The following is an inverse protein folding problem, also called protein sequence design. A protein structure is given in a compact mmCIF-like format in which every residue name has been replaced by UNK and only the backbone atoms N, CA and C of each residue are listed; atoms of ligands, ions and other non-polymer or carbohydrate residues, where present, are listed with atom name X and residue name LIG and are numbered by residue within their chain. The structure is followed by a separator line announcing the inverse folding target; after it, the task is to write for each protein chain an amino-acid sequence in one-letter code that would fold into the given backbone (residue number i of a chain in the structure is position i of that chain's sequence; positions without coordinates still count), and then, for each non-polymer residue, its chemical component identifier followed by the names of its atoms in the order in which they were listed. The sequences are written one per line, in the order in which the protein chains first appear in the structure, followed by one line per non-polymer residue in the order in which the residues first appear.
data_IF_374376288293
#
_entry.id   IF_374376288293
#
_cell.length_a   1.000
_cell.length_b   1.000
_cell.length_c   1.000
_cell.angle_alpha   90.00
_cell.angle_beta   90.00
_cell.angle_gamma   90.00
#
_symmetry.space_group_name_H-M   'P 1'
#
loop_
_entity.id
_entity.type
_entity.pdbx_description
1 polymer ?
#
# COMPACT_ATOMS: atom_id res chain seq x y z
N UNK A 1 -27.05 15.47 8.52
CA UNK A 1 -26.31 14.65 8.00
C UNK A 1 -26.03 14.22 6.34
N UNK A 2 -25.63 15.13 5.82
CA UNK A 2 -25.51 14.59 3.87
C UNK A 2 -23.87 14.12 4.13
N UNK A 3 -23.55 13.00 3.61
CA UNK A 3 -22.17 12.57 3.13
C UNK A 3 -21.58 13.44 2.27
N UNK A 4 -20.18 14.14 2.43
CA UNK A 4 -19.98 14.42 1.46
C UNK A 4 -18.95 13.44 0.42
N UNK A 5 -20.11 13.86 -0.64
CA UNK A 5 -18.84 12.65 -2.10
C UNK A 5 -18.20 14.03 -2.42
N UNK A 6 -17.30 13.38 -2.15
CA UNK A 6 -16.11 14.56 -2.84
C UNK A 6 -15.02 13.48 -3.32
N UNK A 7 -15.60 13.59 -5.00
CA UNK A 7 -14.59 13.69 -5.86
C UNK A 7 -13.72 12.46 -5.99
N UNK A 8 -14.15 11.74 -7.36
CA UNK A 8 -13.44 11.05 -7.74
C UNK A 8 -13.06 11.46 -9.27
N UNK A 9 -12.06 12.24 -9.48
CA UNK A 9 -12.35 12.85 -10.94
C UNK A 9 -12.07 11.73 -11.97
N UNK A 10 -11.90 12.13 -13.37
CA UNK A 10 -11.39 11.67 -14.12
C UNK A 10 -9.79 10.74 -14.07
N UNK A 11 -9.00 11.53 -13.37
CA UNK A 11 -7.69 11.55 -13.55
C UNK A 11 -7.20 10.50 -12.38
N UNK A 12 -8.45 10.16 -11.25
CA UNK A 12 -8.52 9.08 -10.18
C UNK A 12 -8.75 7.82 -10.61
N UNK A 13 -9.72 7.62 -11.71
CA UNK A 13 -10.22 6.86 -12.53
C UNK A 13 -8.97 5.86 -13.27
N UNK A 14 -8.63 6.91 -13.68
CA UNK A 14 -7.45 6.33 -14.62
C UNK A 14 -6.02 5.58 -13.55
N UNK A 15 -5.61 6.06 -12.75
CA UNK A 15 -4.87 5.89 -12.09
C UNK A 15 -5.00 4.49 -10.79
N UNK A 16 -6.42 4.17 -10.70
CA UNK A 16 -7.20 3.37 -10.19
C UNK A 16 -7.11 2.10 -11.23
N UNK A 17 -7.31 2.13 -12.22
CA UNK A 17 -7.44 1.10 -13.50
C UNK A 17 -5.67 1.04 -13.54
N UNK A 18 -4.92 2.16 -13.42
CA UNK A 18 -3.50 1.57 -13.47
C UNK A 18 -2.98 0.83 -12.55
N UNK A 19 -3.66 0.97 -11.33
CA UNK A 19 -2.93 0.33 -10.26
C UNK A 19 -3.59 -1.09 -10.45
N UNK A 20 -4.95 -1.79 -11.14
CA UNK A 20 -5.27 -2.61 -11.13
C UNK A 20 -4.50 -3.71 -12.03
N UNK A 21 -4.14 -2.88 -13.28
CA UNK A 21 -3.30 -3.63 -14.51
C UNK A 21 -2.12 -4.36 -13.58
N UNK A 22 -1.41 -3.15 -12.72
CA UNK A 22 -0.19 -3.10 -12.82
C UNK A 22 0.09 -4.67 -11.43
N UNK A 23 -1.21 -4.14 -10.42
CA UNK A 23 -1.40 -5.20 -9.50
C UNK A 23 -1.89 -6.47 -9.85
N UNK A 24 -2.61 -6.85 -10.83
CA UNK A 24 -2.72 -8.08 -11.45
C UNK A 24 -1.74 -8.97 -12.23
N UNK A 25 -0.86 -7.92 -12.87
CA UNK A 25 0.10 -8.52 -13.12
C UNK A 25 1.46 -8.76 -12.65
N UNK A 26 1.81 -8.23 -11.27
CA UNK A 26 2.90 -8.58 -10.55
C UNK A 26 1.98 -9.66 -9.42
N UNK A 27 0.52 -9.96 -9.28
CA UNK A 27 0.06 -11.52 -8.32
C UNK A 27 0.31 -12.44 -9.10
N UNK A 28 0.40 -12.39 -10.78
CA UNK A 28 0.30 -13.44 -11.40
C UNK A 28 1.47 -13.98 -11.55
N UNK A 29 2.58 -12.52 -11.61
CA UNK A 29 4.33 -12.83 -11.34
C UNK A 29 4.53 -13.56 -10.12
N UNK A 30 3.99 -13.05 -9.21
CA UNK A 30 4.42 -13.40 -7.47
C UNK A 30 4.19 -15.19 -7.79
N UNK A 31 2.80 -15.65 -8.36
CA UNK A 31 2.08 -16.81 -8.53
C UNK A 31 3.62 -17.73 -8.87
N UNK A 32 4.39 -17.00 -10.00
CA UNK A 32 4.89 -18.12 -11.04
C UNK A 32 6.48 -18.27 -10.80
N UNK A 33 6.99 -17.08 -9.56
CA UNK A 33 8.48 -16.71 -9.36
C UNK A 33 8.97 -17.71 -8.55
N UNK A 34 10.13 -17.43 -7.84
CA UNK A 34 11.05 -17.96 -6.63
C UNK A 34 11.08 -16.86 -5.54
N UNK A 35 10.78 -17.61 -4.56
CA UNK A 35 10.35 -16.69 -3.25
C UNK A 35 11.38 -15.25 -2.87
N UNK A 36 12.20 -15.39 -3.29
CA UNK A 36 13.47 -14.34 -3.44
C UNK A 36 12.54 -12.91 -4.16
N UNK A 37 12.29 -13.15 -5.35
CA UNK A 37 11.82 -12.35 -6.74
C UNK A 37 10.84 -11.86 -5.97
N UNK A 38 9.62 -12.89 -5.13
CA UNK A 38 8.17 -12.46 -5.37
C UNK A 38 8.15 -11.36 -4.58
N UNK A 39 8.50 -11.63 -3.27
CA UNK A 39 8.66 -10.38 -2.42
C UNK A 39 9.16 -8.93 -2.54
N UNK A 40 10.04 -8.55 -3.75
CA UNK A 40 10.86 -7.66 -4.16
C UNK A 40 9.81 -6.95 -4.82
N UNK A 41 8.97 -7.95 -6.05
CA UNK A 41 8.37 -7.25 -6.87
C UNK A 41 6.61 -6.71 -6.04
N UNK A 42 6.30 -7.60 -5.42
CA UNK A 42 4.99 -7.05 -4.47
C UNK A 42 5.51 -5.83 -3.43
N UNK A 43 6.35 -5.63 -2.95
CA UNK A 43 7.25 -4.36 -2.06
C UNK A 43 7.09 -3.09 -3.42
N UNK A 44 7.46 -3.74 -4.67
CA UNK A 44 8.04 -2.60 -5.78
C UNK A 44 6.67 -1.88 -6.24
N UNK A 45 5.60 -2.53 -6.11
CA UNK A 45 4.66 -2.58 -6.63
C UNK A 45 3.91 -1.63 -5.19
N UNK A 46 3.65 -1.85 -3.90
CA UNK A 46 3.35 -1.00 -3.40
C UNK A 46 3.93 0.21 -3.20
N UNK A 47 5.43 0.69 -3.28
CA UNK A 47 6.02 1.80 -3.07
C UNK A 47 5.40 2.71 -4.59
N UNK A 48 5.45 2.20 -5.85
CA UNK A 48 5.12 2.63 -7.26
C UNK A 48 3.73 3.08 -6.84
N UNK A 49 2.89 2.63 -5.87
CA UNK A 49 1.69 2.88 -5.57
C UNK A 49 1.22 4.03 -5.24
N UNK A 50 2.09 3.95 -3.73
CA UNK A 50 2.41 5.10 -3.03
C UNK A 50 2.67 6.49 -3.40
N UNK A 51 3.32 6.25 -4.45
CA UNK A 51 3.83 7.62 -4.99
C UNK A 51 3.30 7.99 -5.80
N UNK A 52 2.50 7.27 -6.65
CA UNK A 52 1.15 7.40 -7.78
C UNK A 52 0.31 7.75 -6.98
N UNK A 53 0.31 8.21 -5.73
CA UNK A 53 -0.89 8.49 -5.02
C UNK A 53 -1.80 7.74 -4.53
N UNK A 54 -1.98 6.40 -5.00
CA UNK A 54 -2.98 5.40 -4.51
C UNK A 54 -3.21 5.13 -2.89
N UNK A 55 -4.49 5.46 -2.40
CA UNK A 55 -4.54 5.17 -1.26
C UNK A 55 -4.82 3.57 -0.81
N UNK A 56 -4.44 3.49 0.56
CA UNK A 56 -4.36 2.41 1.27
C UNK A 56 -6.09 1.38 0.80
N UNK A 57 -7.12 2.21 0.49
CA UNK A 57 -8.24 1.55 0.11
C UNK A 57 -8.29 1.43 -1.29
N UNK A 58 -7.43 1.80 -1.93
CA UNK A 58 -7.41 1.51 -3.32
C UNK A 58 -6.56 0.16 -3.78
N UNK A 59 -5.42 0.21 -2.75
CA UNK A 59 -4.84 -1.37 -2.82
C UNK A 59 -5.75 -2.00 -2.45
N UNK A 60 -6.42 -2.20 -1.39
CA UNK A 60 -7.54 -2.84 -0.97
C UNK A 60 -8.65 -3.54 -1.62
N UNK A 61 -9.29 -2.31 -2.22
CA UNK A 61 -10.07 -2.54 -3.40
C UNK A 61 -9.76 -3.46 -4.74
N UNK A 62 -8.45 -2.87 -5.01
CA UNK A 62 -7.76 -3.69 -6.45
C UNK A 62 -7.31 -5.26 -5.80
N UNK A 63 -6.74 -5.49 -4.27
CA UNK A 63 -6.57 -6.99 -4.48
C UNK A 63 -7.79 -7.35 -4.14
N UNK A 64 -9.27 -7.36 -3.81
CA UNK A 64 -9.81 -7.87 -3.52
C UNK A 64 -10.69 -8.23 -5.38
N UNK A 65 -10.40 -7.58 -6.03
CA UNK A 65 -11.22 -7.45 -7.76
C UNK A 65 -10.38 -8.79 -8.24
N UNK A 66 -8.90 -8.49 -7.91
CA UNK A 66 -7.53 -9.25 -8.28
C UNK A 66 -8.16 -10.73 -8.33
N UNK A 67 -8.23 -10.84 -7.08
CA UNK A 67 -7.81 -12.55 -6.11
C UNK A 67 -9.33 -12.89 -6.44
N UNK A 68 -10.25 -12.10 -6.11
CA UNK A 68 -11.83 -12.95 -7.19
C UNK A 68 -12.09 -13.66 -8.33
N UNK A 69 -11.41 -12.81 -9.25
CA UNK A 69 -11.20 -12.80 -10.50
C UNK A 69 -10.24 -13.93 -10.60
N UNK A 70 -9.08 -14.64 -10.07
CA UNK A 70 -8.23 -15.79 -9.80
C UNK A 70 -8.86 -16.92 -9.01
N UNK A 71 -9.64 -16.32 -7.99
CA UNK A 71 -10.49 -17.65 -8.03
C UNK A 71 -11.58 -18.41 -8.80
N UNK A 72 -12.19 -17.33 -9.54
CA UNK A 72 -13.71 -17.85 -10.42
C UNK A 72 -12.68 -18.15 -11.77
N UNK A 73 -10.94 -18.79 -11.71
CA UNK A 73 -10.45 -19.10 -12.36
C UNK A 73 -9.90 -20.33 -12.25
N UNK A 74 -9.75 -20.61 -10.85
CA UNK A 74 -8.86 -21.89 -9.88
C UNK A 74 -10.27 -23.29 -10.22
N UNK A 75 -9.32 -24.44 -11.05
CA UNK A 75 -9.70 -25.46 -11.20
C UNK A 75 -10.25 -26.35 -10.47
N UNK A 76 -9.45 -26.44 -9.29
CA UNK A 76 -9.77 -27.27 -7.94
C UNK A 76 -9.54 -26.62 -6.40
N UNK A 77 -9.90 -27.30 -5.63
CA UNK A 77 -9.74 -26.63 -4.68
C UNK A 77 -8.17 -26.43 -3.94
N UNK A 78 -6.81 -27.59 -4.68
CA UNK A 78 -5.74 -26.53 -4.29
C UNK A 78 -5.29 -25.70 -5.10
N UNK A 79 -5.60 -25.14 -6.42
CA UNK A 79 -5.74 -24.35 -6.98
C UNK A 79 -6.31 -23.05 -6.45
N UNK A 80 -7.20 -23.37 -5.74
CA UNK A 80 -8.08 -21.96 -4.58
C UNK A 80 -7.18 -21.78 -3.47
N UNK A 81 -6.69 -22.90 -2.88
CA UNK A 81 -5.89 -22.62 -1.75
C UNK A 81 -4.51 -22.14 -2.10
N UNK A 82 -3.97 -22.48 -3.11
CA UNK A 82 -2.51 -21.43 -3.51
C UNK A 82 -2.78 -20.14 -4.16
N UNK A 83 -4.19 -19.94 -4.79
CA UNK A 83 -4.57 -18.23 -4.55
C UNK A 83 -4.80 -17.31 -3.45
N UNK A 84 -5.44 -18.14 -1.97
CA UNK A 84 -5.36 -17.63 -0.89
C UNK A 84 -4.35 -17.41 -0.01
N UNK A 85 -3.39 -18.37 0.26
CA UNK A 85 -2.10 -18.56 0.89
C UNK A 85 -1.47 -16.98 -0.13
N UNK A 86 -1.37 -16.99 -1.55
CA UNK A 86 -0.44 -16.09 -2.39
C UNK A 86 -0.94 -14.72 -2.07
N UNK A 87 -2.45 -14.75 -1.67
CA UNK A 87 -2.87 -13.02 -1.83
C UNK A 87 -2.68 -12.89 -0.18
N UNK A 88 -2.51 -13.76 0.46
CA UNK A 88 -2.46 -12.91 2.01
C UNK A 88 -1.15 -12.85 1.95
N UNK A 89 -0.17 -13.12 1.85
CA UNK A 89 1.46 -13.13 1.44
C UNK A 89 2.12 -11.69 0.74
N UNK A 90 1.32 -11.76 -0.12
CA UNK A 90 1.44 -10.84 -1.24
C UNK A 90 1.15 -9.25 -1.48
N UNK A 91 -0.52 -9.20 -0.41
CA UNK A 91 -0.65 -8.39 0.33
C UNK A 91 0.01 -7.41 1.58
N UNK A 92 0.31 -8.50 2.26
CA UNK A 92 1.42 -8.04 3.62
C UNK A 92 2.58 -7.34 2.77
N UNK A 93 2.91 -8.27 2.09
CA UNK A 93 4.32 -7.34 0.93
C UNK A 93 4.47 -6.05 0.65
N UNK A 94 2.81 -5.75 0.12
CA UNK A 94 2.76 -4.53 -0.46
C UNK A 94 2.24 -3.32 0.40
N UNK A 95 1.87 -3.65 1.52
CA UNK A 95 1.30 -3.00 2.53
C UNK A 95 2.53 -2.82 3.62
N UNK A 96 3.43 -3.56 3.65
CA UNK A 96 4.61 -3.19 4.37
C UNK A 96 5.07 -1.59 4.02
N UNK A 97 4.81 -1.33 2.65
CA UNK A 97 5.73 0.12 2.21
C UNK A 97 4.68 0.88 2.90
N UNK A 98 3.24 0.78 3.00
CA UNK A 98 2.66 1.82 3.47
C UNK A 98 3.15 1.75 4.82
N UNK A 99 2.90 1.02 5.97
CA UNK A 99 3.53 0.70 7.17
C UNK A 99 4.76 1.73 7.26
N UNK A 100 6.24 1.39 6.14
CA UNK A 100 7.45 1.93 6.54
C UNK A 100 7.45 3.29 6.49
N UNK A 101 6.22 3.79 5.55
CA UNK A 101 5.97 5.40 5.40
C UNK A 101 5.33 6.05 6.30
N UNK A 102 4.86 5.64 6.94
CA UNK A 102 4.09 5.93 8.23
C UNK A 102 4.77 6.20 8.95
N UNK A 103 5.99 5.06 9.44
CA UNK A 103 6.75 4.99 10.25
C UNK A 103 8.24 6.45 10.07
N UNK A 104 8.14 6.61 9.25
CA UNK A 104 9.38 7.02 8.70
C UNK A 104 8.67 8.94 8.55
N UNK A 105 7.55 9.28 8.46
CA UNK A 105 6.80 10.46 8.74
C UNK A 105 6.52 10.72 10.27
N UNK A 106 6.36 9.45 10.93
CA UNK A 106 6.41 9.86 12.27
C UNK A 106 7.40 10.00 12.93
N UNK A 107 8.40 9.61 12.80
CA UNK A 107 9.80 9.37 13.14
C UNK A 107 10.38 10.67 12.61
N UNK A 108 10.59 11.89 11.36
CA UNK A 108 10.61 12.87 10.97
C UNK A 108 9.86 13.99 11.90
N UNK A 109 8.62 13.99 11.99
CA UNK A 109 7.57 14.45 13.40
C UNK A 109 8.41 14.51 14.82
N UNK A 110 8.69 13.84 14.91
CA UNK A 110 9.11 13.39 16.36
C UNK A 110 10.28 14.42 16.53
N UNK A 111 11.47 14.32 15.60
CA UNK A 111 12.30 14.90 15.83
C UNK A 111 12.25 16.30 15.24
N UNK A 112 11.48 16.89 14.65
CA UNK A 112 11.15 18.17 14.48
C UNK A 112 10.74 19.09 15.43
N UNK A 113 9.37 18.52 16.59
CA UNK A 113 8.73 18.51 18.02
C UNK A 113 10.18 18.72 19.05
N UNK A 114 11.39 17.60 18.89
CA UNK A 114 11.95 17.75 20.03
C UNK A 114 13.54 18.55 19.53
N UNK A 115 13.71 18.70 18.25
CA UNK A 115 14.77 19.98 17.68
C UNK A 115 13.92 21.57 17.90
N UNK A 116 12.69 21.65 17.98
CA UNK A 116 11.95 23.28 18.23
C UNK A 116 11.99 23.35 20.17
N UNK A 117 11.97 22.01 21.15
CA UNK A 117 12.26 22.39 22.52
C UNK A 117 13.57 22.89 22.49
N UNK A 118 14.59 22.08 21.67
CA UNK A 118 15.78 22.04 22.21
C UNK A 118 15.89 23.57 21.95
N UNK A 119 15.34 24.45 20.89
CA UNK A 119 15.60 26.16 20.11
C UNK A 119 14.79 26.65 21.39
N UNK A 120 14.24 26.25 22.59
CA UNK A 120 13.77 27.81 23.04
C UNK A 120 14.37 27.47 24.93
N UNK A 121 15.22 28.49 24.65
CA UNK A 121 16.06 28.51 25.96
C UNK A 121 15.40 29.48 26.66
N UNK A 122 15.18 28.69 27.93
CA UNK A 122 14.94 29.42 29.15
C UNK A 122 14.89 31.21 29.16
N UNK A 123 13.94 31.74 29.38
CA UNK A 123 13.67 33.60 29.67
C UNK A 123 14.14 33.61 31.10
N UNK A 124 15.52 33.35 31.21
CA UNK A 124 16.51 34.05 32.72
C UNK A 124 15.05 35.23 32.91
N UNK A 125 14.35 35.26 33.95
CA UNK A 125 13.95 36.73 34.41
C UNK A 125 14.76 37.35 34.59
N UNK A 126 15.19 38.86 34.14
CA UNK A 126 15.85 39.78 34.91
C UNK A 126 15.76 40.05 36.64
N UNK A 127 16.76 40.18 37.22
CA UNK A 127 16.76 40.51 38.22
C UNK A 127 16.53 42.02 39.50
#
# INVERSE_FOLDING_TARGET
MSVANGGRGIGDLTALERLRRDYAFAFLTYRLEGTERRLQAAYELGRKAMVGGSSLLDVAKVHHEVVSRELLTAGDDAAIQAVVDAASAFLIEVLSTFEMAQRGFAEVRRAAVEDAARRSPESTPPS
#
